data_IF_462117107750
#
_entry.id   IF_462117107750
#
_cell.length_a   1.000
_cell.length_b   1.000
_cell.length_c   1.000
_cell.angle_alpha   90.00
_cell.angle_beta   90.00
_cell.angle_gamma   90.00
#
_symmetry.space_group_name_H-M   'P 1'
#
loop_
_entity.id
_entity.type
_entity.pdbx_description
1 polymer ?
#
# COMPACT_ATOMS: atom_id res chain seq x y z
N UNK A 1 12.95 -6.76 24.21
CA UNK A 1 12.95 -8.05 23.65
C UNK A 1 12.84 -7.64 21.98
N UNK A 2 13.59 -8.31 21.10
CA UNK A 2 13.12 -8.50 19.51
C UNK A 2 11.83 -9.18 19.52
N UNK A 3 10.90 -9.13 18.71
CA UNK A 3 9.79 -10.21 18.48
C UNK A 3 9.90 -11.66 17.97
N UNK A 4 9.25 -12.51 18.61
CA UNK A 4 9.68 -14.27 18.25
C UNK A 4 9.78 -14.45 16.69
N UNK A 5 8.58 -14.03 15.91
CA UNK A 5 8.87 -14.04 14.84
C UNK A 5 9.79 -13.56 13.55
N UNK A 6 10.82 -12.41 13.97
CA UNK A 6 11.28 -11.76 13.27
C UNK A 6 12.64 -12.23 13.23
N UNK A 7 12.89 -13.17 12.21
CA UNK A 7 14.28 -13.75 12.13
C UNK A 7 15.30 -12.51 12.05
N UNK A 8 15.55 -12.17 13.00
CA UNK A 8 17.23 -11.02 12.46
C UNK A 8 17.69 -11.11 11.72
N UNK A 9 19.12 -10.85 11.37
CA UNK A 9 19.73 -10.47 10.51
C UNK A 9 21.15 -11.31 11.35
N UNK A 10 21.28 -12.51 10.61
CA UNK A 10 22.71 -13.18 11.06
C UNK A 10 24.01 -12.69 9.94
N UNK A 11 24.93 -12.17 10.46
CA UNK A 11 26.29 -11.84 9.86
C UNK A 11 27.41 -12.55 10.40
N UNK A 12 27.69 -13.50 9.56
CA UNK A 12 28.65 -14.30 9.61
C UNK A 12 30.44 -13.31 10.10
N UNK A 13 31.05 -14.02 10.77
CA UNK A 13 32.34 -13.02 11.16
C UNK A 13 33.11 -13.01 10.08
N UNK A 14 34.12 -12.13 10.38
CA UNK A 14 35.52 -11.74 9.36
C UNK A 14 35.32 -11.11 8.34
N UNK A 15 33.98 -10.45 8.10
CA UNK A 15 33.19 -9.73 6.90
C UNK A 15 32.36 -8.54 7.55
N UNK A 16 32.71 -7.32 6.80
CA UNK A 16 32.00 -6.05 6.40
C UNK A 16 30.52 -6.65 5.68
N UNK A 17 29.21 -5.85 6.68
CA UNK A 17 28.10 -6.12 6.11
C UNK A 17 27.17 -4.80 6.62
N UNK A 18 26.67 -3.99 5.19
CA UNK A 18 25.95 -3.27 4.90
C UNK A 18 24.78 -3.12 5.38
N UNK A 19 23.89 -3.05 6.17
CA UNK A 19 22.31 -3.00 6.44
C UNK A 19 21.56 -1.29 5.63
N UNK A 20 20.99 -2.01 4.47
CA UNK A 20 19.85 -0.67 4.19
C UNK A 20 18.68 -0.84 4.78
N UNK A 21 18.14 0.21 5.33
CA UNK A 21 16.51 0.49 6.06
C UNK A 21 16.00 1.13 4.76
N UNK A 22 14.97 0.78 4.24
CA UNK A 22 13.74 1.34 3.71
C UNK A 22 12.45 1.58 4.47
N UNK A 23 12.08 2.50 4.72
CA UNK A 23 10.76 2.38 5.38
C UNK A 23 9.73 2.19 4.36
N UNK A 24 8.42 1.83 4.62
CA UNK A 24 7.39 1.26 3.86
C UNK A 24 5.90 1.58 4.48
N UNK A 25 5.53 2.30 4.37
CA UNK A 25 4.03 2.59 5.04
C UNK A 25 2.71 2.24 4.06
N UNK A 26 1.77 1.19 4.53
CA UNK A 26 0.70 0.77 4.17
C UNK A 26 -0.17 1.02 4.64
N UNK A 27 -0.84 1.91 3.44
CA UNK A 27 -2.33 2.73 4.34
C UNK A 27 -3.57 1.52 3.14
N UNK A 28 -3.92 0.81 4.13
CA UNK A 28 -5.13 -0.14 3.81
C UNK A 28 -6.13 0.73 3.56
N UNK A 29 -7.40 0.12 2.78
CA UNK A 29 -8.82 0.92 2.31
C UNK A 29 -9.55 0.24 3.43
N UNK A 30 -10.43 0.91 4.46
CA UNK A 30 -11.20 0.04 5.15
C UNK A 30 -12.48 0.02 4.61
N UNK A 31 -13.72 -0.56 5.33
CA UNK A 31 -15.16 -0.22 5.62
C UNK A 31 -15.45 -1.58 4.78
N UNK A 32 -15.98 -1.81 3.35
CA UNK A 32 -16.62 -2.78 2.35
C UNK A 32 -15.66 -3.82 1.60
N UNK A 33 -14.27 -3.39 2.12
CA UNK A 33 -13.53 -4.33 0.95
C UNK A 33 -12.66 -5.30 2.33
N UNK A 34 -12.01 -4.80 3.57
CA UNK A 34 -11.36 -6.03 4.51
C UNK A 34 -12.33 -4.98 5.55
N UNK A 35 -12.51 -6.04 6.60
CA UNK A 35 -12.11 -5.26 8.10
C UNK A 35 -10.96 -4.62 8.35
N UNK A 36 -10.53 -3.38 8.37
CA UNK A 36 -9.49 -2.99 8.61
C UNK A 36 -10.07 -1.56 9.80
N UNK A 37 -9.60 -1.93 11.23
CA UNK A 37 -9.69 -1.34 12.42
C UNK A 37 -8.81 -0.04 12.21
N UNK A 38 -9.78 1.06 12.17
CA UNK A 38 -9.50 2.53 12.34
C UNK A 38 -9.11 2.86 13.73
N UNK A 39 -9.36 2.57 14.91
CA UNK A 39 -8.84 2.69 15.80
C UNK A 39 -7.57 2.68 15.79
N UNK A 40 -6.23 3.65 16.19
CA UNK A 40 -5.33 3.96 16.86
C UNK A 40 -5.34 3.61 18.12
N UNK A 41 -5.09 2.45 18.43
CA UNK A 41 -4.03 1.62 19.52
C UNK A 41 -2.91 1.66 18.90
N UNK A 42 -1.99 2.72 19.70
CA UNK A 42 -0.57 3.27 19.60
C UNK A 42 0.12 1.86 19.96
N UNK A 43 -0.12 0.97 21.19
CA UNK A 43 -0.14 -0.14 21.77
C UNK A 43 0.05 -1.19 21.15
N UNK A 44 1.33 -1.54 20.53
CA UNK A 44 1.37 -2.99 20.10
C UNK A 44 0.81 -4.23 20.91
N UNK A 45 0.02 -5.19 20.52
CA UNK A 45 -0.32 -5.78 21.61
C UNK A 45 0.68 -6.73 22.64
N UNK A 46 1.76 -6.88 21.75
CA UNK A 46 2.94 -7.75 22.09
C UNK A 46 3.55 -6.68 23.83
N UNK A 47 3.69 -5.80 23.89
CA UNK A 47 4.32 -4.45 24.91
C UNK A 47 3.42 -4.51 26.21
N UNK A 48 1.85 -4.33 26.07
CA UNK A 48 1.06 -4.65 26.52
C UNK A 48 0.87 -6.12 27.15
N UNK A 49 0.61 -6.81 26.87
CA UNK A 49 0.47 -8.39 27.42
C UNK A 49 2.28 -9.18 27.81
N UNK A 50 2.75 -8.17 27.57
CA UNK A 50 4.42 -9.05 27.99
C UNK A 50 5.25 -7.58 29.01
N UNK A 51 4.41 -6.19 28.67
CA UNK A 51 5.27 -5.44 29.90
C UNK A 51 6.78 -4.90 29.10
N UNK A 52 6.91 -4.93 27.95
CA UNK A 52 8.25 -4.62 27.08
C UNK A 52 8.38 -2.41 26.86
N UNK A 53 9.94 -2.83 27.42
CA UNK A 53 9.79 -1.12 26.90
C UNK A 53 11.26 -1.20 25.85
N UNK A 54 10.88 -0.58 24.16
CA UNK A 54 11.77 -0.51 23.14
C UNK A 54 12.66 0.66 23.44
N UNK A 55 13.28 0.38 24.44
CA UNK A 55 14.96 0.96 24.25
C UNK A 55 15.88 0.34 24.89
N UNK A 56 17.15 0.09 24.75
CA UNK A 56 18.27 0.04 25.12
C UNK A 56 19.56 0.46 24.35
N UNK A 57 20.29 1.78 24.78
CA UNK A 57 21.09 2.07 24.03
C UNK A 57 22.74 1.26 23.93
N UNK A 58 23.25 0.94 22.75
CA UNK A 58 23.77 -0.25 22.74
C UNK A 58 25.37 0.68 23.29
N UNK A 59 25.93 0.14 24.01
CA UNK A 59 27.55 1.08 24.60
C UNK A 59 28.50 0.66 23.79
N UNK A 60 29.61 1.28 22.79
CA UNK A 60 30.41 0.91 21.82
C UNK A 60 31.23 0.57 22.90
N UNK A 61 32.33 -0.04 23.09
CA UNK A 61 33.35 -0.79 24.01
C UNK A 61 34.43 -0.75 23.11
N UNK A 62 35.14 0.24 23.50
CA UNK A 62 36.33 0.01 22.53
C UNK A 62 37.28 -0.84 22.80
N UNK A 63 38.06 -1.59 21.88
CA UNK A 63 39.02 -2.56 22.40
C UNK A 63 40.30 -2.01 22.26
N UNK A 64 40.97 -2.66 23.23
CA UNK A 64 42.22 -1.86 23.38
C UNK A 64 43.24 -2.30 22.27
N UNK A 65 44.29 -1.83 21.84
CA UNK A 65 45.17 -1.89 20.29
C UNK A 65 45.89 -3.56 20.25
N UNK A 66 46.22 -4.14 21.33
CA UNK A 66 46.71 -5.65 21.67
C UNK A 66 45.82 -6.78 21.88
N UNK A 67 44.47 -6.37 21.82
CA UNK A 67 43.41 -7.72 21.87
C UNK A 67 42.83 -7.36 20.80
N UNK A 68 43.42 -6.15 19.47
CA UNK A 68 42.73 -6.51 18.55
C UNK A 68 42.71 -7.33 17.37
N UNK A 69 44.36 -7.53 17.66
CA UNK A 69 45.10 -8.77 16.35
C UNK A 69 44.44 -9.93 16.16
N UNK A 70 44.25 -10.29 17.55
CA UNK A 70 43.60 -12.07 18.08
C UNK A 70 42.22 -12.35 17.34
N UNK A 71 41.18 -11.33 17.65
CA UNK A 71 40.12 -10.65 17.33
C UNK A 71 39.49 -10.71 15.76
N UNK A 72 40.50 -10.33 14.63
CA UNK A 72 39.94 -9.84 13.39
C UNK A 72 38.97 -10.90 12.83
N UNK A 73 39.45 -12.32 12.94
CA UNK A 73 38.48 -13.58 12.41
C UNK A 73 37.00 -13.35 12.77
N UNK A 74 36.99 -13.18 13.83
CA UNK A 74 35.57 -13.46 14.83
C UNK A 74 35.14 -11.99 15.02
N UNK A 75 35.76 -11.01 14.43
CA UNK A 75 35.14 -9.74 14.54
C UNK A 75 34.06 -9.52 13.04
N UNK A 76 32.46 -8.92 13.02
CA UNK A 76 31.71 -8.97 12.41
C UNK A 76 31.65 -7.01 12.35
N UNK A 77 31.80 -5.93 11.33
CA UNK A 77 31.59 -4.72 11.15
C UNK A 77 30.27 -5.24 10.34
N UNK A 78 29.27 -4.24 11.23
CA UNK A 78 28.04 -3.97 10.55
C UNK A 78 27.80 -2.43 10.30
N UNK A 79 27.57 -2.36 9.56
CA UNK A 79 26.66 -0.48 8.98
C UNK A 79 25.43 -0.68 9.28
N UNK A 80 24.81 0.10 9.48
CA UNK A 80 23.15 0.42 9.84
C UNK A 80 22.97 1.58 8.92
N UNK A 81 22.13 1.74 7.73
CA UNK A 81 22.02 3.15 7.15
C UNK A 81 20.97 3.26 6.20
N UNK A 82 20.14 4.14 6.27
CA UNK A 82 18.60 4.73 5.10
C UNK A 82 19.23 4.36 4.10
N UNK A 83 18.37 3.63 3.29
CA UNK A 83 18.74 3.66 1.92
C UNK A 83 18.28 5.21 1.14
N UNK A 84 17.27 5.48 1.78
CA UNK A 84 16.53 6.98 0.69
C UNK A 84 16.13 7.61 2.35
N UNK A 85 15.89 8.95 2.28
CA UNK A 85 15.56 10.01 2.95
C UNK A 85 14.09 9.72 2.94
N UNK A 86 13.16 9.12 2.17
CA UNK A 86 11.93 8.99 1.81
C UNK A 86 11.27 8.12 2.65
N UNK A 87 10.19 8.23 2.79
CA UNK A 87 9.19 7.29 3.02
C UNK A 87 8.23 6.48 2.12
N UNK A 88 8.43 5.30 1.22
CA UNK A 88 7.85 5.04 0.61
C UNK A 88 5.68 4.41 1.17
N UNK A 89 5.30 4.99 0.50
CA UNK A 89 3.72 4.95 0.65
C UNK A 89 2.72 4.45 -0.34
N UNK A 90 2.23 2.93 0.15
CA UNK A 90 1.38 2.17 -0.13
C UNK A 90 -0.04 2.40 -0.06
N UNK A 91 -0.85 2.98 -1.15
CA UNK A 91 -2.13 3.31 -0.64
C UNK A 91 -3.10 2.16 -1.52
N UNK A 92 -4.41 1.53 -0.61
CA UNK A 92 -5.16 0.76 -1.31
C UNK A 92 -6.20 1.87 -2.06
N UNK A 93 -6.55 1.69 -3.49
CA UNK A 93 -7.31 2.00 -4.24
C UNK A 93 -8.50 1.25 -4.57
N UNK A 94 -9.94 1.34 -4.08
CA UNK A 94 -11.09 0.76 -4.95
C UNK A 94 -10.63 0.24 -6.71
N UNK A 95 -10.66 -1.09 -6.89
CA UNK A 95 -10.35 -1.44 -7.97
C UNK A 95 -11.36 -1.41 -9.19
N UNK A 96 -12.26 -0.74 -8.90
CA UNK A 96 -13.57 -0.31 -9.63
C UNK A 96 -14.34 1.02 -8.66
N UNK A 97 -14.72 1.80 -9.84
CA UNK A 97 -15.21 3.21 -9.31
C UNK A 97 -16.22 3.18 -10.65
N UNK A 98 -17.50 4.22 -10.23
CA UNK A 98 -18.56 4.46 -10.99
C UNK A 98 -17.97 5.41 -12.30
N UNK A 99 -16.95 6.24 -12.41
CA UNK A 99 -16.10 7.24 -13.16
C UNK A 99 -15.23 5.84 -13.99
N UNK A 100 -14.98 4.80 -13.50
CA UNK A 100 -13.90 3.53 -14.13
C UNK A 100 -15.41 3.02 -15.14
N UNK A 101 -16.63 2.53 -14.42
CA UNK A 101 -17.50 1.74 -15.36
C UNK A 101 -18.04 2.93 -16.37
N UNK A 102 -18.46 4.27 -16.21
CA UNK A 102 -19.13 5.01 -17.38
C UNK A 102 -17.96 4.97 -18.10
N UNK A 103 -16.71 4.99 -18.08
CA UNK A 103 -15.56 5.00 -18.72
C UNK A 103 -15.79 3.86 -19.77
N UNK A 104 -15.65 2.73 -18.68
CA UNK A 104 -15.69 1.04 -20.18
C UNK A 104 -16.54 0.99 -21.09
N UNK A 105 -18.10 1.80 -20.46
CA UNK A 105 -19.50 1.60 -21.23
C UNK A 105 -19.31 2.76 -21.98
N UNK A 106 -18.96 4.11 -21.72
CA UNK A 106 -18.89 5.61 -22.78
C UNK A 106 -17.84 4.78 -24.33
N UNK A 107 -16.79 4.00 -23.42
CA UNK A 107 -15.99 4.01 -24.52
C UNK A 107 -16.24 2.72 -25.45
N UNK A 108 -16.55 1.78 -25.24
CA UNK A 108 -16.99 0.84 -25.92
C UNK A 108 -18.44 1.16 -26.84
N UNK A 109 -19.76 1.55 -25.94
CA UNK A 109 -20.68 2.14 -27.52
C UNK A 109 -20.14 2.87 -27.93
N UNK A 110 -18.53 3.87 -27.72
CA UNK A 110 -18.16 5.21 -28.77
C UNK A 110 -17.03 4.22 -29.96
N UNK A 111 -17.01 3.40 -29.47
CA UNK A 111 -15.87 2.34 -30.57
C UNK A 111 -16.64 1.83 -31.47
N UNK A 112 -17.67 0.99 -31.02
CA UNK A 112 -17.98 0.24 -31.89
C UNK A 112 -19.30 0.57 -33.07
N UNK A 113 -20.31 1.49 -31.76
CA UNK A 113 -21.40 2.30 -32.41
C UNK A 113 -20.83 3.78 -32.90
N UNK A 114 -20.07 4.42 -32.53
CA UNK A 114 -20.17 5.94 -33.05
C UNK A 114 -20.72 6.56 -31.95
N UNK A 115 -21.81 5.84 -30.95
CA UNK A 115 -21.99 6.84 -30.46
C UNK A 115 -21.76 7.70 -29.13
N UNK A 116 -22.77 9.09 -29.30
CA UNK A 116 -21.94 9.74 -28.59
C UNK A 116 -23.15 10.21 -26.83
N UNK A 117 -23.08 11.20 -26.57
CA UNK A 117 -23.65 11.92 -25.66
C UNK A 117 -25.15 12.62 -26.22
N UNK A 118 -24.27 13.39 -27.51
CA UNK A 118 -25.56 13.90 -28.31
C UNK A 118 -26.51 12.86 -28.93
N UNK A 119 -25.76 11.99 -29.50
CA UNK A 119 -26.71 10.66 -30.13
C UNK A 119 -27.88 10.26 -29.54
N UNK A 120 -27.44 9.84 -27.88
CA UNK A 120 -28.14 9.19 -27.23
C UNK A 120 -29.48 10.29 -27.15
N UNK A 121 -29.14 11.81 -26.65
CA UNK A 121 -30.34 12.61 -26.51
C UNK A 121 -31.34 12.85 -27.58
N UNK A 122 -30.58 12.59 -28.92
CA UNK A 122 -31.67 12.66 -30.09
C UNK A 122 -32.13 11.18 -30.47
N UNK A 123 -31.46 10.33 -29.86
CA UNK A 123 -32.36 8.97 -29.86
C UNK A 123 -33.49 9.14 -28.62
N UNK A 124 -33.70 9.51 -27.78
CA UNK A 124 -34.81 9.37 -26.34
C UNK A 124 -35.78 10.91 -27.14
N UNK A 125 -35.33 11.86 -27.50
CA UNK A 125 -36.62 12.47 -28.13
C UNK A 125 -37.24 12.31 -29.10
N UNK A 126 -36.67 10.97 -30.21
CA UNK A 126 -36.81 10.60 -31.45
C UNK A 126 -38.19 9.41 -31.00
N UNK A 127 -37.44 8.64 -29.88
CA UNK A 127 -38.47 7.51 -29.17
C UNK A 127 -39.92 8.66 -28.48
N UNK A 128 -39.90 9.69 -27.82
CA UNK A 128 -40.50 10.25 -27.22
C UNK A 128 -41.56 10.40 -28.37
N UNK A 129 -41.29 11.36 -29.71
CA UNK A 129 -42.15 11.79 -30.23
C UNK A 129 -42.79 10.67 -30.86
N UNK A 130 -42.34 9.55 -30.89
CA UNK A 130 -42.30 8.19 -31.89
C UNK A 130 -43.87 7.82 -30.64
N UNK A 131 -43.60 7.55 -29.57
CA UNK A 131 -44.43 7.12 -28.64
C UNK A 131 -45.63 8.08 -28.51
N UNK A 132 -45.44 9.52 -28.86
CA UNK A 132 -46.72 9.81 -29.28
C UNK A 132 -47.61 10.04 -30.06
N UNK A 133 -46.90 9.64 -31.41
CA UNK A 133 -47.45 9.58 -32.90
C UNK A 133 -48.43 8.50 -32.59
N UNK A 134 -47.51 7.36 -32.16
CA UNK A 134 -48.13 5.64 -31.75
C UNK A 134 -49.33 6.41 -31.36
N UNK A 135 -49.62 6.45 -29.93
CA UNK A 135 -50.61 6.86 -29.07
C UNK A 135 -51.56 7.98 -30.02
N UNK A 136 -51.32 8.78 -30.47
CA UNK A 136 -52.74 9.64 -31.42
C UNK A 136 -53.01 8.67 -32.23
N UNK A 137 -52.08 7.78 -33.17
CA UNK A 137 -52.41 6.79 -34.29
C UNK A 137 -53.50 6.03 -33.88
N UNK A 138 -53.43 5.10 -32.53
CA UNK A 138 -53.86 4.46 -31.98
C UNK A 138 -55.37 5.07 -31.02
N UNK A 139 -55.63 6.05 -31.02
CA UNK A 139 -56.89 7.18 -30.50
C UNK A 139 -57.77 7.55 -31.16
N UNK A 140 -57.54 6.73 -32.81
CA UNK A 140 -58.43 7.39 -33.96
C UNK A 140 -58.90 5.64 -34.45
#
# INVERSE_FOLDING_TARGET
MPFPEMEGVTAGPGHAYTISLKSLLHARLGDHFRECSKNNREINMYSEWFGVKYSQQAKIEQLTSSARQRYVDDMTKTEIYFEDLNWHSYTQSPSYTVDKWLSHVGGTFGLWLGCSVFTIIETLELIYDLIIFVLIRLKK
#
